data_IF_713012589442
#
_entry.id   IF_713012589442
#
_cell.length_a   1.000
_cell.length_b   1.000
_cell.length_c   1.000
_cell.angle_alpha   90.00
_cell.angle_beta   90.00
_cell.angle_gamma   90.00
#
_symmetry.space_group_name_H-M   'P 1'
#
loop_
_entity.id
_entity.type
_entity.pdbx_description
1 polymer ?
#
# COMPACT_ATOMS: atom_id res chain seq x y z
N UNK A 1 -71.90 34.17 -3.29
CA UNK A 1 -69.87 34.56 -3.37
C UNK A 1 -69.16 34.40 -1.96
N UNK A 2 -69.69 34.30 -0.78
CA UNK A 2 -69.00 33.93 0.70
C UNK A 2 -68.69 32.57 0.60
N UNK A 3 -69.91 31.45 0.45
CA UNK A 3 -69.83 29.83 0.24
C UNK A 3 -69.08 29.10 -0.44
N UNK A 4 -69.15 30.01 -1.80
CA UNK A 4 -67.75 29.31 -3.04
C UNK A 4 -66.77 29.03 -2.67
N UNK A 5 -66.28 30.68 -1.98
CA UNK A 5 -64.68 30.76 -1.79
C UNK A 5 -64.70 29.63 -0.70
N UNK A 6 -64.90 29.52 0.42
CA UNK A 6 -65.25 28.55 0.92
C UNK A 6 -64.71 27.32 1.11
N UNK A 7 -65.41 26.77 0.12
CA UNK A 7 -65.41 25.70 -0.85
C UNK A 7 -63.93 24.94 -1.59
N UNK A 8 -63.88 26.57 -2.18
CA UNK A 8 -62.54 26.53 -2.86
C UNK A 8 -61.20 26.11 -2.20
N UNK A 9 -61.50 26.78 -0.84
CA UNK A 9 -60.50 27.21 0.31
C UNK A 9 -60.16 25.77 0.10
N UNK A 10 -61.10 24.56 0.78
CA UNK A 10 -61.11 23.64 1.48
C UNK A 10 -60.59 22.90 0.75
N UNK A 11 -61.48 22.06 -0.39
CA UNK A 11 -60.90 21.88 -1.78
C UNK A 11 -59.08 21.82 -2.00
N UNK A 12 -58.33 23.05 -1.75
CA UNK A 12 -57.43 23.36 -1.80
C UNK A 12 -56.43 22.52 -0.90
N UNK A 13 -57.27 22.79 0.58
CA UNK A 13 -56.51 22.17 1.86
C UNK A 13 -56.41 20.50 2.09
N UNK A 14 -57.30 20.49 1.68
CA UNK A 14 -57.38 18.90 1.56
C UNK A 14 -56.82 17.65 0.61
N UNK A 15 -56.35 18.36 -0.79
CA UNK A 15 -55.41 18.25 -2.03
C UNK A 15 -54.14 18.08 -1.38
N UNK A 16 -53.82 19.65 -0.50
CA UNK A 16 -52.45 19.46 0.11
C UNK A 16 -51.93 18.67 1.40
N UNK A 17 -52.74 18.42 1.87
CA UNK A 17 -52.86 17.37 3.13
C UNK A 17 -53.05 15.68 2.11
N UNK A 18 -53.49 15.58 1.14
CA UNK A 18 -53.28 14.32 0.86
C UNK A 18 -51.59 14.30 0.00
N UNK A 19 -51.51 15.21 -0.58
CA UNK A 19 -50.01 15.46 -1.57
C UNK A 19 -49.16 15.19 -0.18
N UNK A 20 -48.92 15.91 1.16
CA UNK A 20 -47.84 15.82 2.01
C UNK A 20 -48.19 14.02 2.75
N UNK A 21 -49.23 13.99 3.15
CA UNK A 21 -49.16 12.23 3.39
C UNK A 21 -48.72 10.84 2.73
N UNK A 22 -49.09 11.15 1.29
CA UNK A 22 -48.10 10.69 0.16
C UNK A 22 -46.75 10.59 0.21
N UNK A 23 -46.25 11.90 -0.01
CA UNK A 23 -44.72 12.06 0.28
C UNK A 23 -44.19 11.82 1.41
N UNK A 24 -44.78 11.57 2.34
CA UNK A 24 -44.32 11.46 4.18
C UNK A 24 -44.02 9.87 4.13
N UNK A 25 -45.07 8.87 3.41
CA UNK A 25 -45.28 8.09 3.19
C UNK A 25 -44.12 6.84 2.28
N UNK A 26 -43.97 7.49 1.15
CA UNK A 26 -42.88 7.52 0.44
C UNK A 26 -41.32 7.77 1.11
N UNK A 27 -40.91 8.54 2.02
CA UNK A 27 -40.04 9.08 2.64
C UNK A 27 -39.79 7.87 3.95
N UNK A 28 -40.70 7.33 4.56
CA UNK A 28 -40.60 6.29 5.49
C UNK A 28 -40.27 5.11 4.72
N UNK A 29 -41.32 4.49 3.50
CA UNK A 29 -40.74 3.59 3.16
C UNK A 29 -39.33 3.14 2.42
N UNK A 30 -38.72 4.29 2.04
CA UNK A 30 -37.09 4.69 1.74
C UNK A 30 -36.43 4.59 2.91
N UNK A 31 -36.92 4.57 3.64
CA UNK A 31 -35.65 4.43 5.08
C UNK A 31 -36.07 3.25 5.76
N UNK A 32 -36.98 2.13 5.57
CA UNK A 32 -37.54 1.04 6.01
C UNK A 32 -36.36 -0.01 5.36
N UNK A 33 -35.94 -0.09 4.27
CA UNK A 33 -35.19 -0.66 2.89
C UNK A 33 -33.44 -0.13 2.54
N UNK A 34 -32.90 1.11 3.77
CA UNK A 34 -31.99 0.55 3.45
C UNK A 34 -30.69 -1.21 4.55
N UNK A 35 -30.73 -1.58 3.86
CA UNK A 35 -29.98 -2.82 4.64
C UNK A 35 -28.91 -2.01 5.23
N UNK A 36 -29.38 -2.22 7.24
CA UNK A 36 -28.42 -1.61 8.10
C UNK A 36 -27.30 -3.16 7.64
N UNK A 37 -26.02 -2.49 7.00
CA UNK A 37 -24.57 -3.11 6.77
C UNK A 37 -24.10 -2.50 8.23
N UNK A 38 -24.59 -3.20 9.25
CA UNK A 38 -24.08 -3.72 10.38
C UNK A 38 -23.37 -4.48 10.00
N UNK A 39 -22.15 -3.59 10.12
CA UNK A 39 -20.50 -4.44 9.96
C UNK A 39 -20.29 -5.18 11.16
N UNK A 40 -21.04 -6.59 11.03
CA UNK A 40 -20.46 -7.27 12.10
C UNK A 40 -19.11 -6.99 12.74
N UNK A 41 -18.73 -6.77 13.85
CA UNK A 41 -17.47 -6.37 14.07
C UNK A 41 -17.20 -8.10 13.96
N UNK A 42 -16.08 -8.63 12.70
CA UNK A 42 -15.68 -9.97 12.76
C UNK A 42 -15.11 -9.64 14.00
N UNK A 43 -15.29 -10.99 14.11
CA UNK A 43 -14.60 -12.09 15.18
C UNK A 43 -12.94 -12.32 15.54
N UNK A 44 -12.21 -11.11 15.91
CA UNK A 44 -11.08 -10.80 15.48
C UNK A 44 -9.91 -12.53 15.86
N UNK A 45 -10.68 -13.05 15.99
CA UNK A 45 -10.50 -14.93 16.32
C UNK A 45 -9.19 -15.16 15.23
N UNK A 46 -10.13 -15.10 14.23
CA UNK A 46 -9.59 -15.65 12.63
C UNK A 46 -8.11 -14.73 12.91
N UNK A 47 -8.27 -13.38 12.51
CA UNK A 47 -6.77 -12.83 12.44
C UNK A 47 -5.34 -12.85 13.71
N UNK A 48 -5.74 -13.08 15.02
CA UNK A 48 -4.62 -13.71 15.98
C UNK A 48 -4.39 -15.52 15.71
N UNK A 49 -5.19 -15.92 15.31
CA UNK A 49 -4.69 -17.34 14.82
C UNK A 49 -3.52 -17.48 14.12
N UNK A 50 -3.87 -16.34 12.49
CA UNK A 50 -2.85 -15.81 11.30
C UNK A 50 -1.38 -15.52 12.58
N UNK A 51 -2.07 -14.82 13.05
CA UNK A 51 -0.10 -14.19 13.93
C UNK A 51 0.85 -15.49 14.30
N UNK A 52 -0.03 -16.58 14.24
CA UNK A 52 1.20 -17.76 14.87
C UNK A 52 0.96 -18.53 13.86
N UNK A 53 -0.16 -18.99 12.39
CA UNK A 53 0.25 -19.93 11.51
C UNK A 53 0.79 -19.77 10.77
N UNK A 54 1.15 -17.83 10.62
CA UNK A 54 2.45 -17.31 9.55
C UNK A 54 3.70 -17.36 10.08
N UNK A 55 4.00 -17.66 11.05
CA UNK A 55 4.77 -17.20 11.75
C UNK A 55 5.98 -18.15 11.07
N UNK A 56 7.20 -17.43 10.63
CA UNK A 56 8.12 -17.75 9.98
C UNK A 56 9.39 -17.83 10.75
N UNK A 57 8.85 -17.71 12.31
CA UNK A 57 10.42 -17.21 13.14
C UNK A 57 11.06 -18.80 13.28
N UNK A 58 12.39 -18.64 12.93
CA UNK A 58 13.24 -19.62 13.09
C UNK A 58 13.28 -20.60 11.87
N UNK A 59 12.65 -20.33 10.63
CA UNK A 59 12.47 -21.04 9.73
C UNK A 59 14.12 -21.27 8.85
N UNK A 60 14.74 -20.01 9.22
CA UNK A 60 16.12 -19.55 8.44
C UNK A 60 17.50 -19.46 9.82
N UNK A 61 16.87 -20.39 10.78
CA UNK A 61 17.72 -20.09 12.53
C UNK A 61 16.90 -18.95 13.30
N UNK A 62 17.51 -19.02 14.30
CA UNK A 62 17.55 -18.22 15.28
C UNK A 62 18.16 -16.74 14.93
N UNK A 63 19.02 -16.76 14.92
CA UNK A 63 19.25 -15.18 14.17
C UNK A 63 19.42 -14.49 13.27
N UNK A 64 18.29 -15.11 12.16
CA UNK A 64 18.02 -14.90 11.30
C UNK A 64 17.12 -13.54 10.72
N UNK A 65 17.92 -12.76 10.01
CA UNK A 65 17.82 -11.40 10.08
C UNK A 65 16.84 -10.78 9.02
N UNK A 66 16.92 -11.46 7.97
CA UNK A 66 16.38 -11.52 6.49
C UNK A 66 15.01 -11.78 6.17
N UNK A 67 14.23 -12.83 6.78
CA UNK A 67 12.79 -13.16 6.68
C UNK A 67 12.87 -13.72 5.25
N UNK A 68 11.62 -13.33 4.63
CA UNK A 68 11.51 -13.59 3.60
C UNK A 68 12.39 -13.82 2.21
N UNK A 69 13.13 -12.61 2.08
CA UNK A 69 14.28 -12.15 1.51
C UNK A 69 15.13 -13.82 1.14
N UNK A 70 15.32 -14.18 2.29
CA UNK A 70 15.99 -15.41 2.14
C UNK A 70 15.53 -16.66 0.67
N UNK A 71 14.12 -16.56 0.59
CA UNK A 71 13.83 -17.14 -0.58
C UNK A 71 14.47 -16.48 -2.15
N UNK A 72 14.66 -15.51 -2.39
CA UNK A 72 15.75 -14.95 -3.11
C UNK A 72 16.92 -15.64 -3.41
N UNK A 73 17.28 -16.83 -3.40
CA UNK A 73 18.39 -17.60 -3.74
C UNK A 73 18.74 -17.37 -5.30
N UNK A 74 20.58 -17.03 -5.54
CA UNK A 74 21.24 -17.20 -6.84
C UNK A 74 20.28 -17.55 -8.03
N UNK A 75 19.31 -18.47 -7.86
CA UNK A 75 18.97 -19.22 -9.13
C UNK A 75 17.64 -18.24 -9.84
N UNK A 76 16.44 -18.21 -7.93
CA UNK A 76 15.48 -16.74 -8.33
C UNK A 76 16.11 -15.45 -9.47
N UNK A 77 17.48 -15.16 -8.56
CA UNK A 77 18.05 -13.83 -9.16
C UNK A 77 18.26 -14.53 -10.95
N UNK A 78 18.57 -15.50 -11.07
CA UNK A 78 19.18 -15.55 -12.04
C UNK A 78 18.06 -15.48 -13.37
N UNK A 79 17.03 -16.27 -12.77
CA UNK A 79 15.76 -16.88 -13.43
C UNK A 79 14.89 -15.26 -13.42
N UNK A 80 15.04 -14.40 -12.28
CA UNK A 80 14.17 -13.22 -12.76
C UNK A 80 15.29 -12.49 -13.88
N UNK A 81 16.51 -12.22 -13.75
CA UNK A 81 17.25 -11.93 -14.77
C UNK A 81 16.70 -12.15 -16.58
N UNK A 82 15.98 -13.25 -16.72
CA UNK A 82 15.03 -13.35 -18.01
C UNK A 82 13.94 -12.47 -18.21
N UNK A 83 13.30 -11.77 -17.43
CA UNK A 83 12.09 -10.88 -17.63
C UNK A 83 12.84 -10.13 -18.19
N UNK A 84 13.95 -9.67 -18.44
CA UNK A 84 14.35 -8.44 -19.28
C UNK A 84 14.50 -8.87 -20.77
N UNK A 85 13.81 -8.17 -21.84
CA UNK A 85 13.52 -8.44 -22.70
C UNK A 85 13.42 -7.29 -23.87
N UNK A 86 12.72 -6.72 -23.34
CA UNK A 86 12.56 -5.23 -24.52
C UNK A 86 13.50 -3.97 -23.90
N UNK A 87 14.28 -4.07 -22.72
CA UNK A 87 15.06 -2.98 -22.13
C UNK A 87 14.50 -1.57 -22.22
N UNK A 88 13.19 -1.96 -21.39
CA UNK A 88 12.33 -0.92 -20.72
C UNK A 88 12.17 -0.82 -19.32
N UNK A 89 12.75 0.18 -19.06
CA UNK A 89 12.99 0.68 -17.36
C UNK A 89 11.56 2.09 -17.01
N UNK A 90 10.80 1.02 -15.73
CA UNK A 90 10.21 1.89 -15.48
C UNK A 90 10.23 2.39 -13.92
N UNK A 91 10.40 3.42 -13.50
CA UNK A 91 10.61 3.88 -12.07
C UNK A 91 9.02 3.17 -11.66
N UNK A 92 9.38 2.99 -9.80
CA UNK A 92 7.71 2.83 -8.90
C UNK A 92 8.18 3.96 -7.78
N UNK A 93 8.24 4.77 -7.98
CA UNK A 93 8.55 5.46 -6.80
C UNK A 93 7.92 6.90 -7.66
N UNK A 94 7.53 7.52 -5.94
CA UNK A 94 6.93 8.91 -6.23
C UNK A 94 7.91 9.68 -6.11
N UNK A 95 7.16 11.07 -7.25
CA UNK A 95 8.31 12.00 -7.31
C UNK A 95 8.10 12.71 -5.55
N UNK A 96 9.35 12.95 -4.82
CA UNK A 96 9.50 13.62 -3.76
C UNK A 96 8.51 15.03 -3.66
N UNK A 97 7.10 14.76 -2.81
CA UNK A 97 6.27 15.55 -2.37
C UNK A 97 6.65 16.59 -1.62
N UNK A 98 7.36 18.33 -1.95
CA UNK A 98 7.60 19.25 -0.93
C UNK A 98 6.17 19.65 -0.58
N UNK A 99 5.07 19.68 -0.43
CA UNK A 99 3.83 20.41 -0.05
C UNK A 99 3.25 19.09 0.68
N UNK A 100 2.40 20.40 2.30
CA UNK A 100 1.64 19.81 3.15
C UNK A 100 0.17 19.29 2.69
N UNK A 101 0.10 18.15 3.01
CA UNK A 101 -1.48 17.79 2.92
C UNK A 101 -1.95 17.08 3.86
N UNK A 102 -3.34 16.88 3.60
CA UNK A 102 -3.66 16.07 4.81
C UNK A 102 -3.18 14.24 5.04
N UNK A 103 -2.67 13.71 4.21
CA UNK A 103 -1.24 12.56 4.35
C UNK A 103 -0.01 12.93 4.00
N UNK A 104 0.60 13.91 4.59
CA UNK A 104 1.85 14.66 4.38
C UNK A 104 2.22 15.85 5.20
N UNK A 105 2.05 15.39 6.46
CA UNK A 105 2.64 16.21 7.23
C UNK A 105 3.75 17.08 7.20
N UNK A 106 4.61 15.99 7.33
CA UNK A 106 5.91 16.56 7.20
C UNK A 106 7.04 16.26 5.77
N UNK A 107 6.74 17.46 4.87
CA UNK A 107 7.53 17.08 3.64
C UNK A 107 8.69 17.14 3.23
N UNK A 108 8.94 16.23 2.13
CA UNK A 108 10.26 16.20 1.91
C UNK A 108 10.54 17.77 1.51
N UNK A 109 12.37 17.95 2.53
CA UNK A 109 12.73 19.17 2.21
C UNK A 109 13.68 19.23 1.40
N UNK A 110 14.35 19.75 -0.03
CA UNK A 110 14.93 19.85 -0.32
C UNK A 110 15.57 21.57 -0.24
N UNK A 111 17.01 21.50 0.06
CA UNK A 111 17.67 22.72 -0.20
C UNK A 111 19.29 22.96 -1.00
N UNK A 112 19.22 23.67 -1.64
CA UNK A 112 20.45 23.79 -1.77
C UNK A 112 21.21 24.60 -1.12
N UNK A 113 22.57 24.56 -1.10
CA UNK A 113 23.92 24.67 -0.13
C UNK A 113 24.53 25.73 -1.28
N UNK A 114 25.07 25.19 -2.42
CA UNK A 114 25.69 26.03 -3.59
C UNK A 114 25.24 25.55 -4.82
N UNK A 115 24.85 26.91 -5.45
CA UNK A 115 24.49 27.10 -6.66
C UNK A 115 24.73 28.02 -7.77
N UNK A 116 25.03 28.37 -9.22
CA UNK A 116 25.12 29.68 -9.65
C UNK A 116 25.59 30.72 -9.10
N UNK A 117 24.62 30.99 -8.58
CA UNK A 117 24.21 32.28 -7.78
C UNK A 117 25.42 32.15 -6.95
N UNK A 118 25.88 31.06 -5.78
CA UNK A 118 26.47 31.37 -4.58
C UNK A 118 27.62 29.77 -4.64
N UNK A 119 28.18 30.47 -5.26
CA UNK A 119 29.32 29.41 -5.47
C UNK A 119 30.12 29.06 -4.22
N UNK A 120 30.89 27.42 -3.77
CA UNK A 120 31.50 27.73 -2.73
C UNK A 120 32.59 28.04 -2.69
N UNK A 121 33.33 28.62 -3.66
CA UNK A 121 34.51 28.93 -3.96
C UNK A 121 34.53 30.00 -5.37
N UNK A 122 35.45 30.83 -5.24
CA UNK A 122 35.88 31.83 -6.79
C UNK A 122 36.79 30.98 -7.64
N UNK A 123 36.72 30.68 -8.92
CA UNK A 123 37.14 30.52 -9.77
C UNK A 123 36.10 29.85 -10.74
N UNK A 124 37.16 29.48 -11.99
CA UNK A 124 36.77 28.84 -13.28
C UNK A 124 35.75 27.63 -13.30
N UNK A 125 36.18 26.39 -11.99
CA UNK A 125 35.27 25.37 -12.16
C UNK A 125 34.62 25.38 -10.98
N UNK A 126 33.36 24.91 -10.33
CA UNK A 126 32.39 25.05 -9.59
C UNK A 126 31.06 23.95 -9.50
N UNK A 127 30.87 23.65 -8.19
CA UNK A 127 30.16 22.84 -7.89
C UNK A 127 28.73 23.64 -7.31
N UNK A 128 27.56 22.40 -7.58
CA UNK A 128 26.62 22.61 -7.01
C UNK A 128 26.02 21.53 -5.92
N UNK A 129 25.71 22.08 -4.48
CA UNK A 129 25.51 21.09 -3.38
C UNK A 129 23.84 21.22 -2.82
N UNK A 130 23.39 20.02 -2.65
CA UNK A 130 22.35 19.84 -1.73
C UNK A 130 22.30 19.62 -0.79
N UNK A 131 20.96 19.23 0.13
CA UNK A 131 21.12 18.53 1.24
C UNK A 131 19.09 18.76 1.34
N UNK A 132 18.70 17.07 0.94
CA UNK A 132 17.37 17.09 1.34
C UNK A 132 17.22 15.96 2.92
N UNK A 133 16.08 16.45 3.37
CA UNK A 133 15.21 15.52 4.50
C UNK A 133 13.95 15.02 4.45
N UNK A 134 13.96 13.85 4.68
CA UNK A 134 12.56 13.10 4.64
C UNK A 134 11.97 12.15 5.60
N UNK A 135 11.14 12.15 6.26
CA UNK A 135 10.23 11.21 6.97
C UNK A 135 9.47 10.36 6.00
N UNK A 136 9.58 9.43 5.36
CA UNK A 136 9.73 8.51 4.79
C UNK A 136 8.20 7.49 5.10
N UNK A 137 8.56 7.19 6.63
CA UNK A 137 7.03 6.66 6.87
C UNK A 137 5.96 7.10 6.61
N UNK A 138 4.70 6.55 6.70
CA UNK A 138 3.80 7.21 6.43
C UNK A 138 3.06 6.86 4.76
N UNK A 139 2.21 8.38 4.80
CA UNK A 139 1.54 7.94 3.26
C UNK A 139 1.65 8.47 2.11
N UNK A 140 2.71 9.15 2.06
CA UNK A 140 3.31 10.11 0.80
C UNK A 140 4.43 9.79 0.42
N UNK A 141 5.58 9.26 0.72
CA UNK A 141 6.64 8.89 0.21
C UNK A 141 6.80 7.49 -0.02
N UNK A 142 7.50 6.84 -1.25
CA UNK A 142 7.92 5.70 -1.85
C UNK A 142 8.86 5.09 -0.95
N UNK A 143 8.70 4.32 0.16
CA UNK A 143 9.74 3.65 0.93
C UNK A 143 9.83 1.84 1.12
N UNK A 144 10.87 1.24 1.91
CA UNK A 144 10.75 -0.11 1.74
C UNK A 144 10.47 0.22 3.65
N UNK A 145 9.75 -0.43 3.93
CA UNK A 145 10.35 -1.10 5.84
C UNK A 145 10.81 -1.86 5.73
N UNK A 146 11.81 -1.83 7.06
CA UNK A 146 12.78 -2.88 7.33
C UNK A 146 12.18 -3.46 8.59
N UNK A 147 12.28 -5.53 8.84
CA UNK A 147 11.50 -5.73 9.97
C UNK A 147 11.71 -5.54 11.61
N UNK A 148 12.85 -4.40 11.82
CA UNK A 148 12.72 -3.61 12.74
C UNK A 148 11.45 -2.78 13.16
N UNK A 149 10.56 -2.35 11.82
CA UNK A 149 10.22 -1.66 11.67
C UNK A 149 9.08 -1.38 12.53
N UNK A 150 8.34 -2.76 13.07
CA UNK A 150 7.13 -3.39 13.60
C UNK A 150 7.14 -3.96 14.91
N UNK A 151 6.33 -4.04 16.02
CA UNK A 151 6.67 -5.00 17.19
C UNK A 151 4.86 -5.13 17.63
N UNK A 152 4.89 -6.41 17.67
CA UNK A 152 3.79 -7.15 18.92
C UNK A 152 4.24 -7.65 19.90
N UNK A 153 3.27 -7.53 21.36
CA UNK A 153 3.47 -8.11 22.45
C UNK A 153 5.18 -7.88 22.99
N UNK A 154 5.82 -6.26 22.55
CA UNK A 154 7.17 -6.52 23.08
C UNK A 154 8.66 -6.83 22.23
N UNK A 155 7.94 -8.07 21.04
CA UNK A 155 8.73 -8.84 19.84
C UNK A 155 8.33 -8.22 18.34
N UNK A 156 9.58 -7.84 17.83
CA UNK A 156 10.00 -8.26 16.45
C UNK A 156 10.07 -9.39 15.75
N UNK A 157 9.75 -9.12 14.15
CA UNK A 157 10.43 -10.30 13.57
C UNK A 157 11.10 -11.83 14.23
N UNK A 158 11.64 -12.99 14.10
CA UNK A 158 12.25 -14.03 14.90
C UNK A 158 12.48 -13.73 15.70
N UNK A 159 11.48 -13.25 17.13
CA UNK A 159 11.68 -13.12 18.72
C UNK A 159 12.44 -11.97 19.14
N UNK A 160 13.04 -11.22 18.16
CA UNK A 160 14.36 -10.33 18.93
C UNK A 160 12.92 -8.91 19.46
N UNK A 161 13.91 -8.83 20.43
CA UNK A 161 13.11 -7.69 21.58
C UNK A 161 13.02 -6.48 21.04
N UNK A 162 11.97 -5.74 21.08
CA UNK A 162 11.51 -4.59 20.86
C UNK A 162 12.85 -3.37 21.33
N UNK A 163 13.07 -3.72 22.56
CA UNK A 163 14.30 -2.91 22.97
C UNK A 163 15.63 -2.64 22.45
N UNK A 164 15.66 -3.47 21.36
CA UNK A 164 17.09 -3.13 20.27
C UNK A 164 16.90 -2.20 19.51
N UNK A 165 15.70 -1.71 19.22
CA UNK A 165 15.71 -0.59 18.79
C UNK A 165 15.37 0.82 19.67
N UNK A 166 16.53 1.06 19.75
CA UNK A 166 17.01 2.61 20.50
C UNK A 166 16.78 3.86 19.92
N UNK A 167 16.88 5.45 20.83
CA UNK A 167 17.23 6.35 20.40
C UNK A 167 18.56 6.69 19.38
N UNK A 168 19.31 5.62 19.28
CA UNK A 168 20.33 5.49 18.19
C UNK A 168 20.21 4.92 17.04
N UNK A 169 18.79 4.10 16.68
CA UNK A 169 19.10 2.91 15.91
C UNK A 169 18.51 1.57 16.30
N UNK A 170 18.10 0.80 15.17
CA UNK A 170 17.72 -0.54 15.38
C UNK A 170 19.33 -1.61 15.23
N UNK A 171 19.30 -2.83 16.48
CA UNK A 171 20.81 -3.24 16.74
C UNK A 171 20.46 -4.23 15.87
N UNK A 172 19.33 -4.86 15.34
CA UNK A 172 18.73 -6.11 14.64
C UNK A 172 17.94 -5.70 14.02
N UNK A 173 17.73 -6.55 12.50
CA UNK A 173 16.35 -6.25 11.95
C UNK A 173 16.98 -5.12 11.17
N UNK A 174 17.53 -4.24 10.81
CA UNK A 174 17.49 -2.65 10.36
C UNK A 174 17.55 -3.31 8.54
N UNK A 175 17.45 -2.07 8.36
CA UNK A 175 17.49 -1.75 6.49
C UNK A 175 19.15 -1.86 6.64
N UNK A 176 19.67 -1.85 6.90
CA UNK A 176 21.23 -1.91 6.47
C UNK A 176 21.66 -3.64 5.86
N UNK A 177 20.52 -4.38 5.98
CA UNK A 177 20.49 -5.96 6.08
C UNK A 177 20.38 -6.31 4.58
N UNK A 178 19.39 -5.41 4.02
CA UNK A 178 19.26 -5.37 2.47
C UNK A 178 20.29 -4.53 1.55
N UNK A 179 22.02 -4.17 2.35
CA UNK A 179 22.27 -3.28 1.65
C UNK A 179 23.09 -3.95 0.11
N UNK A 180 22.62 -5.35 -0.04
CA UNK A 180 23.34 -6.11 -1.40
C UNK A 180 21.78 -5.50 -2.41
N UNK A 181 21.10 -4.70 -2.08
CA UNK A 181 19.94 -4.82 -3.25
C UNK A 181 18.75 -5.63 -2.71
N UNK A 182 18.14 -5.61 -3.79
CA UNK A 182 16.74 -6.53 -4.02
C UNK A 182 16.70 -6.85 -5.90
N UNK A 183 16.90 -8.02 -6.21
CA UNK A 183 17.39 -8.84 -7.38
C UNK A 183 16.03 -9.90 -7.65
N UNK A 184 14.80 -9.51 -7.97
CA UNK A 184 14.17 -10.88 -8.18
C UNK A 184 12.80 -10.53 -9.29
N UNK A 185 12.20 -11.27 -9.69
CA UNK A 185 10.43 -11.01 -10.13
C UNK A 185 10.11 -10.35 -9.65
N UNK A 186 9.26 -9.32 -10.07
CA UNK A 186 8.10 -8.48 -9.70
C UNK A 186 6.96 -8.53 -10.61
N UNK A 187 5.81 -9.16 -9.52
CA UNK A 187 4.31 -9.19 -9.95
C UNK A 187 3.56 -8.16 -10.29
N UNK A 188 3.01 -7.28 -11.10
CA UNK A 188 1.90 -6.18 -10.92
C UNK A 188 0.54 -6.71 -10.94
N UNK A 189 0.20 -6.62 -10.08
CA UNK A 189 -1.46 -7.36 -9.20
C UNK A 189 -2.51 -5.91 -9.92
N UNK A 190 -2.41 -5.29 -11.15
CA UNK A 190 -3.22 -4.13 -12.10
C UNK A 190 -4.54 -4.96 -11.41
N UNK A 191 -5.88 -4.70 -10.59
CA UNK A 191 -6.92 -5.10 -9.87
C UNK A 191 -7.81 -4.41 -10.76
N UNK A 192 -7.70 -2.87 -10.61
CA UNK A 192 -8.40 -2.25 -11.46
C UNK A 192 -8.30 -2.29 -13.38
N UNK A 193 -7.33 -2.57 -13.99
CA UNK A 193 -7.26 -3.06 -15.21
C UNK A 193 -8.44 -4.18 -15.15
N UNK A 194 -8.04 -5.67 -14.64
CA UNK A 194 -8.82 -6.74 -14.46
C UNK A 194 -10.30 -6.21 -14.90
N UNK A 195 -10.56 -5.46 -13.74
CA UNK A 195 -11.81 -4.73 -13.26
C UNK A 195 -12.53 -3.49 -14.38
N UNK A 196 -11.51 -3.58 -15.43
CA UNK A 196 -12.09 -2.34 -16.44
C UNK A 196 -12.42 -1.11 -15.69
N UNK A 197 -12.02 -0.32 -14.39
CA UNK A 197 -12.35 0.39 -13.80
C UNK A 197 -10.63 1.49 -13.52
N UNK A 198 -10.56 2.65 -13.30
CA UNK A 198 -9.73 3.35 -13.55
C UNK A 198 -8.86 3.41 -11.96
N UNK A 199 -9.61 3.69 -10.58
CA UNK A 199 -9.12 2.55 -9.66
C UNK A 199 -10.14 2.19 -8.40
N UNK A 200 -10.39 1.52 -7.66
CA UNK A 200 -10.39 0.63 -6.73
C UNK A 200 -11.31 1.60 -5.83
N UNK A 201 -12.84 1.60 -5.00
CA UNK A 201 -13.39 2.40 -4.13
C UNK A 201 -12.78 2.24 -3.18
N UNK A 202 -12.29 3.09 -2.48
CA UNK A 202 -11.69 3.37 -0.72
C UNK A 202 -12.77 2.72 0.14
N UNK A 203 -11.99 2.33 0.95
CA UNK A 203 -12.45 0.57 2.00
C UNK A 203 -12.76 -0.59 0.71
N UNK A 204 -12.44 -0.37 -0.66
CA UNK A 204 -12.38 -1.77 -1.01
C UNK A 204 -11.16 -2.87 -0.52
N UNK A 205 -11.32 -4.03 0.07
CA UNK A 205 -10.66 -5.01 0.30
C UNK A 205 -10.41 -6.07 -0.69
N UNK A 206 -9.04 -6.01 -1.17
CA UNK A 206 -8.71 -6.88 -2.05
C UNK A 206 -8.19 -8.21 -1.45
N UNK A 207 -9.21 -9.33 -2.03
CA UNK A 207 -9.29 -10.78 -1.22
C UNK A 207 -8.43 -12.08 -2.12
N UNK A 208 -8.76 -12.34 -1.58
CA UNK A 208 -7.88 -13.88 -2.33
C UNK A 208 -8.49 -14.33 -3.94
N UNK A 209 -9.71 -14.48 -3.43
CA UNK A 209 -10.67 -14.20 -5.11
C UNK A 209 -10.28 -14.03 -5.96
N UNK A 210 -10.07 -12.42 -5.77
CA UNK A 210 -9.31 -11.09 -6.24
C UNK A 210 -8.28 -11.72 -7.46
N UNK A 211 -6.86 -11.95 -6.32
CA UNK A 211 -5.80 -12.39 -6.20
C UNK A 211 -5.75 -13.91 -7.32
N UNK A 212 -6.77 -14.88 -7.20
CA UNK A 212 -6.85 -16.04 -7.98
C UNK A 212 -7.34 -15.39 -9.14
N UNK A 213 -8.45 -14.69 -9.22
CA UNK A 213 -8.76 -13.97 -10.87
C UNK A 213 -7.63 -13.51 -11.45
N UNK A 214 -7.22 -12.57 -10.69
CA UNK A 214 -5.97 -11.73 -11.46
C UNK A 214 -5.25 -12.80 -12.01
N UNK A 215 -4.52 -14.01 -11.37
CA UNK A 215 -3.60 -14.94 -12.19
C UNK A 215 -4.31 -15.64 -13.27
N UNK A 216 -5.75 -15.62 -13.10
CA UNK A 216 -6.38 -16.47 -14.25
C UNK A 216 -6.28 -15.01 -15.71
N UNK A 217 -7.11 -14.22 -14.89
CA UNK A 217 -6.98 -13.03 -16.11
C UNK A 217 -5.56 -12.86 -16.94
N UNK A 218 -4.64 -12.68 -15.94
CA UNK A 218 -3.46 -12.08 -16.85
C UNK A 218 -2.35 -13.75 -17.23
N UNK A 219 -3.20 -14.41 -17.10
CA UNK A 219 -2.41 -15.50 -17.35
C UNK A 219 -0.28 -16.06 -16.94
N UNK A 220 -0.60 -15.56 -15.53
CA UNK A 220 0.26 -15.60 -14.73
C UNK A 220 0.25 -17.03 -13.18
N UNK A 221 1.53 -17.08 -13.41
CA UNK A 221 1.23 -17.68 -11.94
C UNK A 221 2.74 -17.21 -11.12
N UNK A 222 1.82 -16.73 -10.11
CA UNK A 222 2.51 -16.13 -9.01
C UNK A 222 3.71 -17.36 -8.00
N UNK A 223 5.14 -16.81 -7.73
CA UNK A 223 5.96 -17.79 -7.89
C UNK A 223 6.54 -17.99 -6.41
N UNK A 224 7.40 -18.62 -6.21
CA UNK A 224 8.47 -18.65 -4.69
C UNK A 224 9.28 -17.95 -4.95
N UNK A 225 9.54 -16.42 -4.29
CA UNK A 225 10.94 -15.49 -4.37
C UNK A 225 10.40 -14.14 -5.06
N UNK A 226 8.87 -14.34 -5.44
CA UNK A 226 8.36 -12.87 -6.52
C UNK A 226 7.95 -11.92 -5.45
N UNK A 227 8.53 -10.70 -6.34
CA UNK A 227 7.99 -9.06 -5.33
C UNK A 227 6.97 -9.07 -6.05
N UNK A 228 5.32 -8.93 -4.97
CA UNK A 228 4.23 -8.86 -6.10
C UNK A 228 3.40 -7.29 -5.48
N UNK A 229 3.36 -6.53 -6.34
CA UNK A 229 2.31 -5.30 -6.11
C UNK A 229 1.43 -5.15 -6.71
N UNK A 230 0.66 -4.43 -5.22
CA UNK A 230 -0.82 -4.66 -5.65
C UNK A 230 -1.33 -2.45 -6.26
N UNK A 231 -1.50 -2.58 -7.37
CA UNK A 231 -2.01 -1.50 -7.82
C UNK A 231 -3.67 -1.19 -7.42
N UNK A 232 -3.86 -0.35 -6.79
CA UNK A 232 -5.17 0.48 -6.06
C UNK A 232 -5.73 1.15 -7.46
N UNK A 233 -4.71 2.09 -8.22
CA UNK A 233 -5.01 3.65 -8.56
C UNK A 233 -5.76 4.73 -7.86
N UNK A 234 -4.60 4.63 -6.42
CA UNK A 234 -4.76 5.98 -5.39
C UNK A 234 -4.20 6.59 -6.01
N UNK A 235 -3.18 7.18 -6.44
CA UNK A 235 -2.77 8.32 -7.16
C UNK A 235 -3.50 9.11 -8.34
N UNK A 236 -3.74 7.63 -8.84
CA UNK A 236 -5.37 8.18 -10.39
C UNK A 236 -6.35 9.52 -9.56
N UNK A 237 -6.92 8.48 -8.36
CA UNK A 237 -7.78 8.81 -7.71
C UNK A 237 -7.44 10.51 -6.90
N UNK A 238 -6.51 10.29 -6.59
CA UNK A 238 -6.30 11.46 -6.04
C UNK A 238 -5.82 13.18 -6.97
N UNK A 239 -5.46 12.34 -7.71
CA UNK A 239 -5.36 13.63 -9.32
C UNK A 239 -6.81 14.26 -9.60
N UNK A 240 -7.66 13.35 -9.44
CA UNK A 240 -9.42 13.70 -10.27
C UNK A 240 -9.89 13.97 -8.96
N UNK A 241 -9.73 13.74 -7.70
CA UNK A 241 -10.68 13.77 -6.45
C UNK A 241 -10.24 14.77 -5.23
N UNK A 242 -8.92 14.59 -5.79
CA UNK A 242 -8.23 15.38 -4.77
C UNK A 242 -7.47 14.88 -3.49
N UNK A 243 -6.99 15.38 -2.33
CA UNK A 243 -6.27 14.43 -1.75
C UNK A 243 -7.76 14.09 -0.38
N UNK A 244 -7.03 12.78 0.59
CA UNK A 244 -8.18 12.85 1.44
C UNK A 244 -7.48 11.72 2.76
N UNK A 245 -8.02 11.93 3.38
CA UNK A 245 -7.13 11.38 5.01
C UNK A 245 -7.15 9.50 4.36
N UNK A 246 -5.87 9.17 4.17
CA UNK A 246 -5.63 7.60 3.24
C UNK A 246 -5.89 6.62 4.35
N UNK A 247 -5.08 7.29 5.58
CA UNK A 247 -5.31 6.12 7.12
C UNK A 247 -7.09 6.09 7.43
N UNK A 248 -8.00 6.82 7.25
CA UNK A 248 -8.90 6.54 7.37
C UNK A 248 -9.97 5.44 6.19
N UNK A 249 -9.67 5.57 4.91
CA UNK A 249 -10.38 5.16 3.83
C UNK A 249 -9.26 4.99 2.94
N UNK A 250 -9.14 3.27 2.63
CA UNK A 250 -7.89 3.78 1.01
C UNK A 250 -8.66 1.85 0.97
N UNK A 251 -8.54 1.50 -0.31
CA UNK A 251 -8.36 0.31 -0.84
C UNK A 251 -6.96 -0.21 -0.40
N UNK A 252 -6.86 -1.88 -0.42
CA UNK A 252 -5.68 -2.18 -0.21
C UNK A 252 -6.22 -3.92 0.39
N UNK A 253 -5.03 -4.81 0.39
CA UNK A 253 -5.33 -6.45 1.12
C UNK A 253 -5.89 -6.41 2.11
N UNK A 254 -7.05 -7.45 1.70
CA UNK A 254 -7.53 -7.92 3.30
C UNK A 254 -6.42 -9.04 3.91
N UNK A 255 -6.67 -9.22 5.29
CA UNK A 255 -5.15 -9.48 5.62
C UNK A 255 -5.00 -11.23 5.66
N UNK A 256 -6.69 -11.54 5.24
CA UNK A 256 -6.45 -13.11 4.36
C UNK A 256 -5.64 -12.99 3.50
N UNK A 257 -5.39 -11.78 2.88
CA UNK A 257 -4.13 -12.64 1.37
C UNK A 257 -3.14 -12.91 2.28
N UNK A 258 -2.52 -12.40 3.48
CA UNK A 258 -0.86 -13.16 3.67
C UNK A 258 -1.08 -14.31 3.79
N UNK A 259 -1.97 -15.13 3.80
CA UNK A 259 -1.89 -16.87 3.87
C UNK A 259 -2.00 -16.82 2.20
N UNK A 260 -2.47 -16.85 1.60
CA UNK A 260 -1.98 -16.75 0.31
C UNK A 260 -0.83 -16.38 -0.44
N UNK A 261 0.05 -15.39 0.36
CA UNK A 261 1.23 -14.80 0.09
C UNK A 261 2.20 -16.33 0.67
N UNK A 262 1.66 -16.43 1.68
CA UNK A 262 2.77 -17.09 2.73
C UNK A 262 3.05 -19.02 1.57
N UNK A 263 1.63 -19.50 1.37
CA UNK A 263 1.54 -20.19 0.61
C UNK A 263 2.32 -20.61 -1.14
N UNK A 264 2.70 -19.42 -0.96
CA UNK A 264 3.54 -19.40 -2.62
C UNK A 264 4.76 -18.83 -2.42
N UNK A 265 5.46 -18.87 -0.68
CA UNK A 265 6.81 -18.64 -0.87
C UNK A 265 7.09 -16.69 -1.21
N UNK A 266 6.19 -15.93 -0.65
CA UNK A 266 6.09 -14.50 -1.38
C UNK A 266 7.70 -13.91 -1.44
N UNK A 267 8.27 -13.35 -2.00
CA UNK A 267 9.89 -12.52 -0.79
C UNK A 267 9.18 -11.19 -0.20
N UNK A 268 8.53 -10.61 -1.17
CA UNK A 268 7.87 -9.15 -1.07
C UNK A 268 6.88 -8.63 -1.01
N UNK A 269 5.70 -7.54 -0.80
CA UNK A 269 4.62 -7.23 -1.08
C UNK A 269 4.87 -6.09 -1.64
N UNK A 270 3.70 -5.03 -1.98
CA UNK A 270 3.96 -3.39 -2.24
C UNK A 270 2.73 -3.17 -2.56
N UNK A 271 2.73 -1.69 -2.75
CA UNK A 271 1.00 -1.06 -2.69
C UNK A 271 1.49 0.16 -3.58
N UNK A 272 0.86 1.10 -4.42
CA UNK A 272 0.63 2.71 -4.96
C UNK A 272 0.35 3.38 -3.70
N UNK A 273 -0.85 2.66 -1.93
CA UNK A 273 -1.13 3.15 -1.23
C UNK A 273 -0.18 2.12 0.11
N UNK A 274 -0.89 2.51 1.29
CA UNK A 274 -0.11 1.59 2.50
C UNK A 274 -0.40 -0.05 2.82
N UNK A 275 -0.46 -0.93 1.74
CA UNK A 275 -1.05 -1.90 1.24
C UNK A 275 -2.24 -2.35 1.78
N UNK A 276 -2.80 -2.36 2.96
CA UNK A 276 -3.86 -2.75 4.03
C UNK A 276 -5.28 -1.94 3.51
N UNK A 277 -6.93 -2.65 3.64
CA UNK A 277 -7.58 -1.81 3.17
C UNK A 277 -8.04 -1.05 4.45
N UNK A 278 -8.42 0.46 4.43
CA UNK A 278 -8.84 0.66 5.69
C UNK A 278 -9.94 1.36 5.59
N UNK A 279 -11.21 1.32 6.35
CA UNK A 279 -10.95 0.41 7.78
C UNK A 279 -10.53 -0.83 7.78
N UNK A 280 -9.22 -1.46 8.35
CA UNK A 280 -8.90 -2.89 8.33
C UNK A 280 -10.39 -3.43 8.51
N UNK A 281 -11.09 -3.40 9.16
CA UNK A 281 -12.22 -4.35 10.20
C UNK A 281 -11.97 -4.79 11.09
N UNK A 282 -10.58 -5.07 11.93
CA UNK A 282 -9.58 -5.41 12.69
C UNK A 282 -10.05 -4.45 14.11
N UNK A 283 -10.47 -4.40 15.24
CA UNK A 283 -10.51 -3.76 16.48
C UNK A 283 -9.09 -3.49 16.61
N UNK A 284 -8.59 -2.41 17.22
CA UNK A 284 -7.44 -2.40 17.74
C UNK A 284 -6.02 -2.37 16.86
N UNK A 285 -6.55 -3.10 15.41
CA UNK A 285 -5.39 -3.60 14.81
C UNK A 285 -5.98 -2.50 13.51
N UNK A 286 -5.48 -1.31 12.86
CA UNK A 286 -5.42 -0.56 11.59
C UNK A 286 -4.79 -1.05 10.79
N UNK A 287 -3.81 -1.77 10.77
CA UNK A 287 -1.97 -2.52 10.38
C UNK A 287 -2.11 -3.56 10.40
N UNK A 288 -2.93 -4.91 9.72
CA UNK A 288 -3.45 -6.07 10.32
C UNK A 288 -2.35 -6.93 9.18
N UNK A 289 -1.94 -5.95 8.18
CA UNK A 289 -1.18 -7.01 6.56
C UNK A 289 0.09 -6.45 7.11
N UNK A 290 0.68 -5.31 7.75
CA UNK A 290 1.55 -5.26 7.93
C UNK A 290 2.31 -5.68 9.07
N UNK A 291 1.21 -6.38 9.88
CA UNK A 291 1.93 -7.09 11.15
C UNK A 291 1.98 -8.16 10.62
N UNK A 292 1.42 -8.87 10.07
CA UNK A 292 1.52 -10.58 9.76
C UNK A 292 2.72 -10.64 8.49
N UNK A 293 2.92 -9.28 7.97
CA UNK A 293 4.09 -9.13 6.98
C UNK A 293 5.50 -9.45 7.95
N UNK A 294 5.57 -8.28 8.37
CA UNK A 294 6.59 -7.93 9.25
C UNK A 294 7.68 -8.41 10.43
N UNK A 295 6.24 -8.88 11.55
CA UNK A 295 6.25 -9.72 12.34
C UNK A 295 6.06 -11.03 12.07
N UNK A 296 4.87 -11.81 11.54
CA UNK A 296 5.08 -13.02 11.51
C UNK A 296 5.58 -13.67 10.33
N UNK A 297 5.80 -13.02 9.08
CA UNK A 297 6.39 -13.60 8.06
C UNK A 297 7.99 -13.23 7.99
N UNK A 298 8.19 -12.31 8.88
CA UNK A 298 9.32 -11.82 8.31
C UNK A 298 9.77 -11.26 6.86
N UNK A 299 8.70 -10.57 6.41
CA UNK A 299 8.49 -9.97 4.97
C UNK A 299 8.47 -8.65 4.79
N UNK A 300 9.48 -8.02 4.43
CA UNK A 300 9.57 -6.33 3.94
C UNK A 300 8.46 -6.21 2.99
N UNK A 301 8.55 -4.71 3.11
CA UNK A 301 7.17 -3.99 2.58
C UNK A 301 7.51 -2.81 1.98
N UNK A 302 6.65 -2.63 0.57
CA UNK A 302 6.77 -1.70 0.03
C UNK A 302 5.90 -0.63 -0.15
N UNK A 303 5.65 0.85 0.59
CA UNK A 303 4.26 1.50 0.45
C UNK A 303 4.67 2.94 -0.51
N UNK A 304 3.51 3.43 -1.07
CA UNK A 304 3.21 4.41 -1.63
C UNK A 304 4.00 4.47 -2.94
N UNK A 305 4.18 3.28 -3.31
CA UNK A 305 4.71 3.49 -5.00
C UNK A 305 3.78 3.86 -6.20
N UNK A 306 4.81 4.95 -7.01
CA UNK A 306 3.99 5.15 -8.28
C UNK A 306 3.60 3.59 -9.47
N UNK A 307 2.52 3.11 -9.33
CA UNK A 307 2.58 2.15 -10.14
C UNK A 307 1.91 2.40 -11.74
N UNK A 308 1.48 3.92 -11.86
CA UNK A 308 0.67 4.18 -12.95
C UNK A 308 1.50 4.04 -14.49
N UNK A 309 2.71 3.97 -14.51
CA UNK A 309 3.90 4.00 -15.81
C UNK A 309 3.94 2.43 -16.16
N UNK A 310 3.68 1.30 -14.71
CA UNK A 310 4.23 0.21 -14.72
C UNK A 310 2.98 -0.02 -15.08
N UNK A 311 1.97 -0.01 -14.74
CA UNK A 311 0.39 -0.62 -15.46
C UNK A 311 0.41 -0.28 -16.68
N UNK A 312 0.28 1.07 -17.69
CA UNK A 312 0.75 1.32 -18.41
C UNK A 312 1.68 0.58 -19.82
N UNK A 313 2.54 0.23 -19.08
CA UNK A 313 3.86 -0.96 -20.05
C UNK A 313 3.28 -2.02 -19.26
N UNK A 314 2.57 -2.64 -18.48
CA UNK A 314 2.70 -4.46 -18.37
C UNK A 314 0.97 -4.53 -19.49
N UNK A 315 0.43 -3.32 -19.34
CA UNK A 315 -1.06 -3.61 -20.50
C UNK A 315 -0.33 -3.53 -22.11
N UNK A 316 0.14 -2.53 -22.59
CA UNK A 316 1.05 -2.31 -23.54
C UNK A 316 1.50 -3.57 -23.83
N UNK A 317 2.34 -4.28 -23.10
CA UNK A 317 3.28 -5.08 -23.82
C UNK A 317 2.33 -6.76 -23.13
N UNK A 318 1.26 -6.85 -22.93
CA UNK A 318 0.15 -7.44 -22.04
C UNK A 318 0.83 -8.91 -21.29
N UNK A 319 2.08 -8.40 -20.47
CA UNK A 319 2.78 -8.52 -19.16
C UNK A 319 3.12 -8.24 -18.41
N UNK A 320 2.66 -8.98 -16.89
CA UNK A 320 2.43 -8.24 -15.79
C UNK A 320 3.40 -8.68 -14.70
N UNK A 321 4.90 -9.40 -15.43
CA UNK A 321 6.01 -9.79 -14.93
C UNK A 321 6.98 -9.10 -15.26
N UNK A 322 8.04 -8.90 -14.52
CA UNK A 322 9.66 -7.96 -14.63
C UNK A 322 10.41 -8.10 -13.82
N UNK A 323 11.52 -8.02 -14.72
CA UNK A 323 12.28 -8.23 -13.26
C UNK A 323 12.61 -6.58 -12.20
N UNK A 324 12.44 -6.65 -11.50
CA UNK A 324 12.58 -5.88 -10.04
C UNK A 324 13.95 -5.50 -9.44
N UNK A 325 14.30 -4.47 -9.60
CA UNK A 325 15.55 -3.86 -9.06
C UNK A 325 15.48 -3.01 -8.02
N UNK A 326 15.39 -3.20 -6.90
CA UNK A 326 15.86 -2.07 -5.47
C UNK A 326 16.80 -2.05 -4.99
N UNK A 327 17.51 -1.00 -4.66
CA UNK A 327 18.56 -0.69 -3.57
C UNK A 327 18.56 0.36 -2.09
N UNK A 328 17.74 -0.08 -1.26
CA UNK A 328 17.49 0.42 -0.01
C UNK A 328 18.89 1.30 -0.04
N UNK A 329 18.99 2.08 1.19
CA UNK A 329 19.85 3.16 2.02
C UNK A 329 20.64 2.40 2.47
N UNK A 330 22.23 2.76 2.44
CA UNK A 330 22.96 1.93 3.23
C UNK A 330 22.99 2.16 5.09
N UNK A 331 22.30 1.99 5.53
CA UNK A 331 21.82 2.81 7.03
C UNK A 331 21.95 2.27 8.11
N UNK A 332 23.22 1.82 8.39
CA UNK A 332 22.77 1.38 10.26
C UNK A 332 21.89 2.10 10.94
N UNK A 333 20.87 0.80 11.15
CA UNK A 333 20.02 0.98 12.61
C UNK A 333 18.79 1.52 11.95
N UNK A 334 18.47 2.02 10.52
CA UNK A 334 17.28 2.60 10.28
C UNK A 334 16.00 1.55 10.15
N UNK A 335 14.93 2.03 10.46
CA UNK A 335 13.92 1.47 10.48
C UNK A 335 13.29 1.19 9.01
N UNK A 336 14.00 1.77 7.90
CA UNK A 336 13.14 1.53 6.50
C UNK A 336 14.16 2.23 5.51
N UNK A 337 13.54 2.39 4.60
CA UNK A 337 14.78 3.72 3.34
C UNK A 337 13.45 4.36 2.26
N UNK A 338 13.83 5.48 1.74
CA UNK A 338 13.40 5.91 0.86
C UNK A 338 14.23 5.31 -0.49
N UNK A 339 13.10 5.36 -1.57
CA UNK A 339 13.67 4.66 -2.65
C UNK A 339 13.18 4.77 -3.85
N UNK A 340 14.04 4.15 -4.69
CA UNK A 340 13.36 4.27 -6.60
C UNK A 340 13.26 2.86 -6.74
N UNK A 341 12.42 1.86 -6.42
CA UNK A 341 12.36 0.81 -7.04
C UNK A 341 12.27 0.88 -8.66
N UNK A 342 12.87 -0.03 -9.32
CA UNK A 342 12.74 -0.36 -11.43
C UNK A 342 12.32 -1.35 -11.41
N UNK A 343 11.30 -1.47 -12.32
CA UNK A 343 10.90 -2.76 -12.73
C UNK A 343 11.60 -2.54 -14.49
N UNK A 344 12.18 -3.83 -14.85
CA UNK A 344 12.69 -3.73 -16.54
C UNK A 344 12.28 -4.72 -16.95
N UNK A 345 11.76 -4.81 -17.83
CA UNK A 345 11.12 -5.49 -19.24
C UNK A 345 12.26 -5.67 -20.18
#
# INVERSE_FOLDING_TARGET
>A
MIIDFALVVMKKIVSATKLAAKNLFLFVSVILFAPNCLVKAEDNSGFFQLIKKLSNWERWGKDDELGTLNLITPQVRVSAATEVIEGISVSLSRTADTRLSIYNSSPYSHNMIAYGGKPIVDGKANWSTDQFVVNYHGYAHTHIDALCHLFEDGKMYNSFDKNLVTKNGAKKLSIIGLKNGIFTRGVLLDIPSMKKIKWLKRGYAVTTDDLDKFEEWADIKIKKGDAVFLRTGRWAQEKEKGPWNVSKSTAGFHYSCMEWFAERDIALIGSDAALEVAPSGIKDYPHPVHLLALHSLGMNIFDNCDLWELSKNCNKLNRFSFLLTASPLAVNGATGSPLNPIANF
#
